data_IF_563278270181
#
_entry.id   IF_563278270181
#
_cell.length_a   1.000
_cell.length_b   1.000
_cell.length_c   1.000
_cell.angle_alpha   90.00
_cell.angle_beta   90.00
_cell.angle_gamma   90.00
#
_symmetry.space_group_name_H-M   'P 1'
#
loop_
_entity.id
_entity.type
_entity.pdbx_description
1 polymer ?
#
# COMPACT_ATOMS: atom_id res chain seq x y z
N UNK A 1 -6.76 -0.57 -23.93
CA UNK A 1 -6.43 0.12 -25.50
C UNK A 1 -6.47 -0.67 -26.61
N UNK A 2 -7.75 -0.87 -27.31
CA UNK A 2 -7.76 -2.01 -28.60
C UNK A 2 -6.89 -1.65 -29.84
N UNK A 3 -6.94 -0.17 -30.29
CA UNK A 3 -5.64 -0.11 -30.85
C UNK A 3 -4.22 0.17 -30.63
N UNK A 4 -3.79 -0.25 -29.42
CA UNK A 4 -2.10 -0.02 -28.74
C UNK A 4 -1.81 -1.66 -28.60
N UNK A 5 -0.72 -1.51 -27.69
CA UNK A 5 -0.36 -2.55 -27.29
C UNK A 5 0.09 -2.93 -25.79
N UNK A 6 -0.63 -2.71 -25.08
CA UNK A 6 -0.42 -2.90 -23.40
C UNK A 6 0.93 -3.00 -22.93
N UNK A 7 1.16 -4.53 -23.08
CA UNK A 7 2.04 -5.06 -22.65
C UNK A 7 3.50 -4.32 -23.39
N UNK A 8 3.88 -4.01 -24.33
CA UNK A 8 5.09 -2.93 -25.24
C UNK A 8 4.56 -1.22 -24.32
N UNK A 9 3.43 -0.68 -24.21
CA UNK A 9 3.29 0.26 -23.30
C UNK A 9 4.34 0.06 -21.76
N UNK A 10 3.42 -0.72 -21.16
CA UNK A 10 3.92 -0.89 -19.54
C UNK A 10 5.82 -1.30 -20.03
N UNK A 11 6.23 -2.20 -20.60
CA UNK A 11 7.42 -2.48 -20.55
C UNK A 11 8.33 -0.96 -20.98
N UNK A 12 7.90 -0.10 -22.07
CA UNK A 12 8.47 1.23 -21.76
C UNK A 12 8.49 1.72 -21.07
N UNK A 13 7.79 1.94 -20.41
CA UNK A 13 7.90 2.72 -19.14
C UNK A 13 8.05 2.16 -17.95
N UNK A 14 7.66 0.94 -17.33
CA UNK A 14 8.94 -0.19 -16.52
C UNK A 14 10.47 0.32 -16.84
N UNK A 15 10.93 0.20 -18.61
CA UNK A 15 11.90 -0.29 -18.44
C UNK A 15 12.45 1.29 -18.36
N UNK A 16 11.71 2.55 -18.76
CA UNK A 16 11.83 4.06 -18.38
C UNK A 16 12.96 4.26 -17.46
N UNK A 17 11.80 3.61 -16.15
CA UNK A 17 12.00 3.67 -14.71
C UNK A 17 12.69 2.57 -13.87
N UNK A 18 13.77 2.17 -14.49
CA UNK A 18 14.74 1.28 -14.58
C UNK A 18 14.36 -0.17 -14.12
N UNK A 19 13.87 -0.29 -13.98
CA UNK A 19 12.89 -2.00 -13.69
C UNK A 19 13.67 -2.93 -14.80
N UNK A 20 13.62 -3.86 -14.15
CA UNK A 20 13.84 -5.07 -14.80
C UNK A 20 12.85 -5.92 -15.59
N UNK A 21 12.27 -5.82 -16.30
CA UNK A 21 10.85 -6.57 -16.96
C UNK A 21 10.85 -7.76 -18.16
N UNK A 22 10.11 -8.92 -17.21
CA UNK A 22 9.76 -10.10 -18.00
C UNK A 22 8.85 -10.08 -18.66
N UNK A 23 8.80 -10.39 -19.82
CA UNK A 23 7.64 -10.26 -20.98
C UNK A 23 7.75 -12.22 -20.92
N UNK A 24 5.89 -12.61 -20.26
CA UNK A 24 5.45 -13.76 -20.48
C UNK A 24 4.71 -14.10 -21.36
N UNK A 25 4.74 -13.84 -22.91
CA UNK A 25 3.99 -13.87 -23.74
C UNK A 25 3.12 -15.62 -24.43
N UNK A 26 4.06 -16.57 -24.63
CA UNK A 26 3.97 -17.45 -25.37
C UNK A 26 3.92 -18.79 -24.66
N UNK A 27 3.21 -19.32 -24.70
CA UNK A 27 3.24 -21.12 -24.26
C UNK A 27 4.28 -21.65 -25.13
N UNK A 28 5.00 -22.74 -24.64
CA UNK A 28 6.24 -23.55 -25.20
C UNK A 28 5.42 -24.63 -26.44
N UNK A 29 4.19 -24.33 -26.63
CA UNK A 29 3.68 -24.96 -27.92
C UNK A 29 3.65 -23.74 -29.55
N UNK A 30 4.45 -22.63 -28.32
CA UNK A 30 4.78 -21.55 -29.84
C UNK A 30 6.45 -22.10 -30.46
N UNK A 31 7.09 -22.07 -29.43
CA UNK A 31 8.66 -22.53 -29.40
C UNK A 31 9.12 -22.85 -30.60
N UNK A 32 8.58 -24.20 -31.14
CA UNK A 32 8.92 -25.00 -32.84
C UNK A 32 8.81 -23.62 -33.68
N UNK A 33 7.46 -23.32 -33.50
CA UNK A 33 7.49 -22.19 -35.04
C UNK A 33 7.97 -20.90 -34.63
N UNK A 34 8.49 -20.55 -33.59
CA UNK A 34 9.72 -19.06 -33.80
C UNK A 34 11.13 -19.61 -34.18
N UNK A 35 11.18 -21.33 -33.77
CA UNK A 35 12.41 -22.05 -33.71
C UNK A 35 12.48 -22.15 -35.47
N UNK A 36 11.72 -22.22 -35.85
CA UNK A 36 11.70 -22.61 -37.86
C UNK A 36 11.02 -20.58 -38.50
N UNK A 37 10.65 -19.67 -37.88
CA UNK A 37 10.23 -18.28 -38.22
C UNK A 37 11.93 -18.35 -38.70
N UNK A 38 12.57 -18.32 -39.86
CA UNK A 38 14.41 -17.96 -40.13
C UNK A 38 14.23 -16.70 -40.81
N UNK A 39 13.28 -16.03 -41.24
CA UNK A 39 13.12 -15.09 -41.98
C UNK A 39 12.40 -14.13 -41.14
N UNK A 40 11.97 -14.35 -39.69
CA UNK A 40 10.97 -13.63 -38.89
C UNK A 40 9.67 -12.61 -38.80
N UNK A 41 8.98 -13.36 -40.21
CA UNK A 41 7.76 -13.10 -40.46
C UNK A 41 6.92 -13.34 -39.40
N UNK A 42 7.24 -14.18 -38.54
CA UNK A 42 5.90 -14.94 -37.24
C UNK A 42 6.52 -13.59 -36.42
N UNK A 43 7.37 -13.28 -35.87
CA UNK A 43 7.90 -12.41 -35.33
C UNK A 43 7.62 -11.07 -35.34
N UNK A 44 7.64 -10.63 -36.43
CA UNK A 44 6.92 -9.30 -37.18
C UNK A 44 5.24 -9.53 -36.71
N UNK A 45 4.98 -10.24 -37.75
CA UNK A 45 3.53 -10.57 -37.57
C UNK A 45 2.88 -10.19 -36.09
N UNK A 46 3.80 -10.85 -34.92
CA UNK A 46 3.33 -10.29 -33.40
C UNK A 46 3.72 -9.51 -32.73
N UNK A 47 4.00 -8.41 -33.36
CA UNK A 47 4.36 -7.04 -33.46
C UNK A 47 3.60 -6.32 -33.93
N UNK A 48 3.67 -6.52 -34.78
CA UNK A 48 2.34 -5.45 -35.76
C UNK A 48 0.64 -5.47 -35.16
N UNK A 49 0.41 -7.21 -34.62
CA UNK A 49 -0.93 -7.14 -34.47
C UNK A 49 -1.38 -6.61 -32.85
N UNK A 50 -2.28 -5.77 -33.29
CA UNK A 50 -2.68 -4.85 -31.96
C UNK A 50 -3.80 -5.80 -31.47
N UNK A 51 -3.81 -5.46 -29.90
CA UNK A 51 -4.17 -5.88 -28.63
C UNK A 51 -5.98 -6.20 -29.00
N UNK A 52 -6.26 -5.52 -29.81
CA UNK A 52 -7.90 -5.20 -30.47
C UNK A 52 -8.14 -6.95 -31.15
N UNK A 53 -6.98 -7.07 -32.17
CA UNK A 53 -7.07 -7.79 -32.82
C UNK A 53 -6.92 -9.40 -32.29
N UNK A 54 -6.16 -9.62 -30.72
CA UNK A 54 -5.45 -10.76 -29.97
C UNK A 54 -6.64 -10.99 -29.20
N UNK A 55 -7.76 -9.72 -28.70
CA UNK A 55 -8.90 -10.53 -28.38
C UNK A 55 -10.26 -11.22 -28.93
N UNK A 56 -9.78 -10.55 -30.49
CA UNK A 56 -10.79 -11.40 -31.59
C UNK A 56 -10.20 -12.87 -31.69
N UNK A 57 -9.11 -12.80 -31.93
CA UNK A 57 -8.17 -14.41 -32.10
C UNK A 57 -8.78 -14.74 -31.23
N UNK A 58 -8.99 -14.63 -29.94
CA UNK A 58 -9.18 -15.27 -28.52
C UNK A 58 -10.92 -16.01 -28.57
N UNK A 59 -11.91 -14.94 -29.05
CA UNK A 59 -13.60 -14.84 -29.47
C UNK A 59 -14.03 -15.68 -30.54
N UNK A 60 -12.81 -16.35 -31.46
CA UNK A 60 -13.33 -16.64 -32.70
C UNK A 60 -12.77 -18.96 -32.35
N UNK A 61 -12.68 -19.05 -33.63
CA UNK A 61 -11.62 -20.56 -33.43
C UNK A 61 -10.31 -20.88 -34.38
N UNK A 62 -9.85 -21.79 -34.52
CA UNK A 62 -8.66 -22.08 -35.00
C UNK A 62 -8.86 -21.68 -36.53
N UNK A 63 -9.65 -21.55 -37.11
CA UNK A 63 -10.42 -21.45 -38.71
C UNK A 63 -9.83 -19.37 -38.73
N UNK A 64 -10.39 -19.57 -37.57
CA UNK A 64 -9.96 -17.57 -37.73
C UNK A 64 -8.88 -17.45 -37.56
N UNK A 65 -8.22 -17.61 -36.73
CA UNK A 65 -6.58 -17.73 -36.46
C UNK A 65 -5.74 -17.90 -37.62
N UNK A 66 -5.80 -18.96 -38.14
CA UNK A 66 -5.45 -19.32 -39.05
C UNK A 66 -5.48 -18.18 -40.44
N UNK A 67 -6.49 -18.18 -40.96
CA UNK A 67 -6.98 -16.98 -41.48
C UNK A 67 -6.70 -15.32 -41.48
N UNK A 68 -6.94 -14.98 -40.26
CA UNK A 68 -7.23 -13.88 -39.90
C UNK A 68 -5.46 -13.29 -39.13
N UNK A 69 -4.96 -14.38 -38.61
CA UNK A 69 -3.35 -14.00 -38.11
C UNK A 69 -2.34 -14.67 -38.93
N UNK A 70 -2.05 -15.73 -39.11
CA UNK A 70 -1.09 -16.44 -40.03
C UNK A 70 -0.83 -16.20 -41.73
N UNK A 71 -2.91 -15.98 -41.76
CA UNK A 71 -2.77 -15.77 -43.68
C UNK A 71 -2.75 -14.03 -43.54
N UNK A 72 -2.28 -13.07 -42.76
CA UNK A 72 -1.61 -12.04 -43.10
C UNK A 72 -0.38 -11.94 -43.74
N UNK A 73 0.20 -12.93 -43.64
CA UNK A 73 1.67 -13.55 -44.24
C UNK A 73 2.08 -14.52 -45.02
N UNK A 74 1.48 -15.33 -46.07
CA UNK A 74 2.20 -16.31 -46.57
C UNK A 74 2.92 -17.14 -45.95
N UNK A 75 3.84 -16.54 -45.68
CA UNK A 75 5.41 -17.37 -44.88
C UNK A 75 5.24 -18.06 -43.82
N UNK A 76 3.97 -17.18 -42.84
CA UNK A 76 3.46 -17.13 -41.68
C UNK A 76 2.38 -18.53 -41.64
N UNK A 77 1.46 -18.38 -42.88
CA UNK A 77 0.45 -19.33 -43.09
C UNK A 77 1.11 -20.65 -43.34
N UNK A 78 2.39 -20.95 -44.56
CA UNK A 78 3.20 -21.85 -44.23
C UNK A 78 4.15 -22.31 -43.62
N UNK A 79 4.30 -21.76 -42.37
CA UNK A 79 4.62 -22.29 -40.99
C UNK A 79 3.70 -23.18 -40.32
N UNK A 80 2.45 -22.55 -40.39
CA UNK A 80 1.73 -24.05 -39.81
C UNK A 80 0.76 -24.64 -40.44
N UNK A 81 1.25 -24.60 -41.93
CA UNK A 81 0.11 -25.58 -42.82
C UNK A 81 -0.01 -26.94 -42.90
N UNK A 82 0.80 -27.73 -41.43
CA UNK A 82 0.84 -29.12 -41.03
C UNK A 82 0.28 -29.48 -40.26
N UNK A 83 0.09 -27.91 -39.47
CA UNK A 83 -0.73 -27.88 -38.01
C UNK A 83 -2.91 -27.82 -38.84
N UNK A 84 -3.34 -28.68 -37.63
CA UNK A 84 -5.11 -28.80 -37.78
C UNK A 84 -4.95 -27.36 -36.95
N UNK A 85 -6.49 -27.01 -37.45
CA UNK A 85 -7.34 -25.97 -36.77
C UNK A 85 -7.49 -25.93 -35.15
N UNK A 86 -7.86 -27.08 -34.86
CA UNK A 86 -7.60 -27.53 -33.08
C UNK A 86 -6.29 -27.27 -33.49
N UNK A 87 -4.82 -27.41 -33.72
CA UNK A 87 -3.68 -27.64 -33.44
C UNK A 87 -3.34 -26.06 -33.10
N UNK A 88 -4.07 -24.98 -34.27
CA UNK A 88 -3.94 -23.74 -34.03
C UNK A 88 -4.33 -22.89 -33.13
N UNK A 89 -5.55 -23.74 -32.64
CA UNK A 89 -6.66 -23.08 -31.71
C UNK A 89 -5.77 -23.30 -30.48
N UNK A 90 -4.97 -24.51 -30.11
CA UNK A 90 -4.53 -24.72 -28.93
C UNK A 90 -3.63 -23.76 -28.64
N UNK A 91 -2.52 -23.26 -29.35
CA UNK A 91 -1.61 -22.63 -29.37
C UNK A 91 -1.80 -21.31 -28.10
N UNK A 92 -1.03 -21.53 -27.18
CA UNK A 92 -1.59 -20.48 -25.72
C UNK A 92 -0.82 -19.72 -25.35
N UNK A 93 -0.94 -18.10 -24.68
CA UNK A 93 -0.78 -17.73 -23.76
C UNK A 93 0.18 -18.11 -22.68
N UNK A 94 1.49 -17.18 -22.38
CA UNK A 94 2.30 -17.77 -22.04
C UNK A 94 2.30 -17.69 -20.64
N UNK A 95 0.79 -16.97 -19.77
CA UNK A 95 0.37 -17.11 -18.53
C UNK A 95 -0.18 -18.31 -18.22
N UNK A 96 -0.98 -19.29 -19.04
CA UNK A 96 -1.48 -20.55 -19.03
C UNK A 96 -0.42 -21.89 -19.40
N UNK A 97 1.15 -21.46 -19.51
CA UNK A 97 2.01 -22.38 -19.19
C UNK A 97 3.05 -22.51 -18.18
N UNK A 98 2.79 -23.71 -17.39
CA UNK A 98 3.56 -23.96 -16.02
C UNK A 98 4.86 -23.22 -16.38
N UNK A 99 5.61 -24.34 -17.32
CA UNK A 99 7.24 -23.88 -17.33
C UNK A 99 7.07 -22.62 -17.54
N UNK A 100 6.84 -22.06 -18.82
CA UNK A 100 6.82 -20.80 -18.61
C UNK A 100 6.80 -19.63 -17.67
N UNK A 101 5.70 -19.99 -16.79
CA UNK A 101 5.80 -19.50 -15.23
C UNK A 101 6.49 -19.65 -14.41
N UNK A 102 7.35 -20.65 -13.92
CA UNK A 102 8.12 -21.06 -13.80
C UNK A 102 9.85 -20.36 -13.57
N UNK A 103 9.68 -20.09 -15.04
CA UNK A 103 11.23 -19.20 -15.37
C UNK A 103 11.10 -17.93 -15.33
N UNK A 104 9.43 -17.69 -15.55
CA UNK A 104 9.72 -15.87 -15.16
C UNK A 104 10.22 -15.98 -13.74
N UNK A 105 9.16 -16.19 -12.58
CA UNK A 105 9.21 -15.84 -11.36
C UNK A 105 11.01 -16.29 -10.94
N UNK A 106 11.19 -17.77 -11.46
CA UNK A 106 12.66 -18.07 -11.27
C UNK A 106 13.58 -16.68 -11.49
N UNK A 107 13.49 -15.97 -13.29
CA UNK A 107 14.39 -15.30 -13.23
C UNK A 107 14.41 -13.80 -12.65
N UNK A 108 12.87 -13.63 -11.75
CA UNK A 108 12.58 -12.40 -11.25
C UNK A 108 12.98 -12.22 -9.72
N UNK A 109 13.04 -13.82 -9.37
CA UNK A 109 13.34 -14.18 -7.53
C UNK A 109 15.40 -14.03 -8.07
N UNK A 110 15.88 -14.00 -9.27
CA UNK A 110 17.52 -14.02 -8.91
C UNK A 110 18.04 -13.09 -9.75
N UNK A 111 16.94 -11.72 -10.22
CA UNK A 111 17.39 -10.74 -10.21
C UNK A 111 17.64 -9.87 -9.17
N UNK A 112 18.91 -8.84 -8.92
CA UNK A 112 19.31 -8.16 -8.54
C UNK A 112 19.38 -6.97 -8.62
N UNK A 113 19.72 -5.77 -7.78
CA UNK A 113 20.06 -4.06 -8.80
C UNK A 113 18.75 -3.48 -8.86
N UNK A 114 17.54 -4.00 -8.60
CA UNK A 114 16.37 -3.36 -8.78
C UNK A 114 15.07 -3.94 -8.71
N UNK A 115 13.99 -3.10 -9.11
CA UNK A 115 12.54 -4.13 -8.60
C UNK A 115 12.24 -5.01 -10.44
N UNK A 116 11.56 -5.98 -10.16
CA UNK A 116 11.21 -6.74 -11.54
C UNK A 116 9.55 -6.56 -11.77
N UNK A 117 9.07 -6.28 -12.61
CA UNK A 117 7.56 -6.82 -13.00
C UNK A 117 7.98 -8.09 -14.11
N UNK A 118 6.95 -8.21 -14.06
CA UNK A 118 6.37 -9.61 -14.57
C UNK A 118 4.86 -9.38 -15.44
N UNK A 119 5.34 -8.95 -17.14
CA UNK A 119 4.05 -8.82 -18.08
C UNK A 119 3.61 -10.36 -17.87
N UNK A 120 2.60 -10.53 -17.80
CA UNK A 120 1.99 -11.89 -18.38
C UNK A 120 1.15 -11.88 -18.89
N UNK A 121 0.92 -12.38 -20.28
CA UNK A 121 -0.38 -12.27 -21.55
C UNK A 121 -0.79 -13.73 -20.93
N UNK A 122 -1.90 -13.30 -20.48
CA UNK A 122 -3.34 -14.38 -20.16
C UNK A 122 -4.54 -14.38 -20.89
N UNK A 123 -5.56 -15.13 -20.89
CA UNK A 123 -7.03 -14.66 -21.65
C UNK A 123 -7.62 -14.47 -20.32
N UNK A 124 -8.60 -13.29 -20.89
CA UNK A 124 -10.01 -13.56 -19.50
C UNK A 124 -10.83 -14.35 -20.03
N UNK A 125 -11.23 -15.00 -18.56
CA UNK A 125 -11.80 -16.38 -18.29
C UNK A 125 -11.97 -17.07 -18.85
N UNK A 126 -10.52 -17.76 -19.14
CA UNK A 126 -9.93 -18.90 -19.42
C UNK A 126 -10.18 -19.97 -18.90
N UNK A 127 -10.84 -21.08 -19.72
CA UNK A 127 -11.28 -22.33 -19.39
C UNK A 127 -13.00 -21.95 -19.43
N UNK A 128 -13.80 -21.04 -19.76
CA UNK A 128 -14.88 -20.86 -18.83
C UNK A 128 -15.67 -20.63 -20.34
N UNK A 129 -15.28 -20.86 -21.92
CA UNK A 129 -15.65 -21.31 -23.18
C UNK A 129 -16.35 -19.78 -23.56
N UNK A 130 -17.62 -20.43 -24.11
CA UNK A 130 -19.04 -19.39 -24.61
C UNK A 130 -19.30 -18.30 -23.46
N UNK A 131 -19.35 -18.75 -22.42
CA UNK A 131 -19.72 -18.37 -21.29
C UNK A 131 -18.87 -16.50 -21.07
N UNK A 132 -17.49 -16.43 -21.19
CA UNK A 132 -16.72 -15.67 -20.64
C UNK A 132 -15.49 -15.54 -21.67
N UNK A 133 -15.07 -17.18 -22.06
CA UNK A 133 -13.60 -16.83 -22.65
C UNK A 133 -13.24 -15.94 -23.98
N UNK A 134 -12.20 -15.14 -23.52
CA UNK A 134 -11.64 -13.93 -24.64
C UNK A 134 -13.39 -13.31 -24.84
N UNK A 135 -13.94 -13.06 -23.75
CA UNK A 135 -15.09 -11.92 -23.80
C UNK A 135 -15.13 -10.46 -23.15
N UNK A 136 -15.74 -9.91 -23.29
CA UNK A 136 -16.03 -8.87 -22.35
C UNK A 136 -17.27 -8.69 -21.77
N UNK A 137 -17.81 -9.57 -21.02
CA UNK A 137 -18.71 -9.92 -20.23
C UNK A 137 -19.18 -9.30 -19.46
N UNK A 138 -19.97 -8.66 -18.87
CA UNK A 138 -20.59 -7.61 -17.95
C UNK A 138 -20.27 -8.60 -16.67
N UNK A 139 -19.38 -8.13 -15.40
CA UNK A 139 -19.03 -8.53 -13.94
C UNK A 139 -20.33 -8.52 -13.34
N UNK A 140 -21.20 -8.01 -13.68
CA UNK A 140 -22.65 -8.42 -12.78
C UNK A 140 -23.24 -9.36 -13.42
N UNK A 141 -23.03 -10.65 -14.40
CA UNK A 141 -23.73 -11.18 -15.04
C UNK A 141 -23.90 -12.48 -13.77
N UNK A 142 -24.34 -12.24 -13.02
CA UNK A 142 -24.98 -13.10 -11.67
C UNK A 142 -24.89 -15.12 -11.64
N UNK A 143 -25.31 -15.10 -12.54
CA UNK A 143 -24.98 -16.86 -13.02
C UNK A 143 -24.42 -17.52 -14.19
N UNK A 144 -23.53 -18.78 -14.10
CA UNK A 144 -23.51 -19.44 -15.09
C UNK A 144 -24.74 -20.21 -15.36
N UNK A 145 -25.23 -20.78 -16.79
CA UNK A 145 -26.15 -21.91 -17.25
C UNK A 145 -25.57 -23.22 -17.31
N UNK A 146 -26.29 -24.24 -16.45
CA UNK A 146 -26.06 -25.46 -16.07
C UNK A 146 -25.04 -26.31 -17.30
N UNK A 147 -25.09 -25.65 -18.89
CA UNK A 147 -24.14 -26.21 -20.16
C UNK A 147 -22.78 -25.62 -19.65
N UNK A 148 -22.62 -24.47 -19.04
CA UNK A 148 -21.29 -23.67 -18.61
C UNK A 148 -21.03 -24.09 -17.63
N UNK A 149 -21.26 -24.64 -16.67
CA UNK A 149 -20.80 -25.48 -15.61
C UNK A 149 -20.57 -26.86 -15.90
N UNK A 150 -20.97 -27.38 -16.82
CA UNK A 150 -21.35 -29.12 -17.45
C UNK A 150 -19.89 -28.49 -17.91
N UNK A 151 -19.54 -27.51 -18.83
CA UNK A 151 -18.96 -26.96 -19.79
C UNK A 151 -17.24 -27.03 -19.34
N UNK A 152 -17.14 -26.49 -18.07
CA UNK A 152 -16.46 -26.16 -17.12
C UNK A 152 -15.45 -27.50 -16.16
N UNK A 153 -16.17 -28.10 -15.58
CA UNK A 153 -16.41 -29.36 -15.39
C UNK A 153 -15.16 -30.26 -15.87
N UNK A 154 -16.00 -30.48 -17.17
CA UNK A 154 -15.09 -31.44 -18.38
C UNK A 154 -14.06 -30.79 -18.96
N UNK A 155 -14.08 -29.37 -18.85
CA UNK A 155 -12.74 -28.48 -19.15
C UNK A 155 -11.71 -29.18 -18.77
N UNK A 156 -11.74 -29.04 -17.23
CA UNK A 156 -11.14 -29.14 -16.20
C UNK A 156 -11.11 -30.42 -15.62
N UNK A 157 -11.68 -31.72 -16.69
CA UNK A 157 -11.26 -33.08 -15.78
C UNK A 157 -11.73 -33.15 -14.44
N UNK A 158 -13.12 -32.30 -13.77
CA UNK A 158 -13.21 -32.08 -12.88
C UNK A 158 -13.84 -33.35 -12.34
N UNK A 159 -13.97 -34.51 -11.19
CA UNK A 159 -14.56 -35.37 -11.16
C UNK A 159 -15.97 -35.22 -10.40
N UNK A 160 -16.74 -34.58 -11.04
CA UNK A 160 -18.20 -34.23 -10.16
C UNK A 160 -18.97 -35.39 -11.22
N UNK A 161 -19.81 -36.13 -10.76
CA UNK A 161 -21.06 -36.58 -11.80
C UNK A 161 -21.75 -35.69 -11.69
N UNK A 162 -22.81 -36.26 -13.77
CA UNK A 162 -23.41 -35.10 -14.19
C UNK A 162 -25.07 -35.03 -13.20
N UNK A 163 -25.19 -36.07 -12.16
CA UNK A 163 -26.33 -36.07 -11.41
C UNK A 163 -25.84 -35.23 -10.41
N UNK A 164 -24.83 -34.36 -9.81
CA UNK A 164 -24.55 -33.99 -8.77
C UNK A 164 -24.22 -32.48 -8.79
N UNK A 165 -24.15 -32.19 -10.56
CA UNK A 165 -23.68 -31.01 -10.97
C UNK A 165 -24.90 -29.82 -10.32
N UNK A 166 -26.48 -30.34 -10.76
CA UNK A 166 -27.38 -29.06 -10.45
C UNK A 166 -27.31 -28.17 -9.08
N UNK A 167 -26.67 -29.22 -8.06
CA UNK A 167 -26.18 -29.00 -6.66
C UNK A 167 -25.35 -28.18 -6.91
N UNK A 168 -24.45 -27.30 -7.53
CA UNK A 168 -23.00 -26.63 -7.57
C UNK A 168 -22.24 -27.35 -6.35
N UNK A 169 -22.00 -28.52 -6.37
CA UNK A 169 -20.86 -29.16 -5.21
C UNK A 169 -19.35 -28.49 -5.29
N UNK A 170 -19.01 -28.12 -4.04
CA UNK A 170 -17.87 -27.81 -3.40
C UNK A 170 -16.90 -29.48 -3.94
N UNK A 171 -16.01 -29.21 -4.64
CA UNK A 171 -14.95 -30.81 -4.70
C UNK A 171 -13.74 -30.03 -4.36
N UNK A 172 -13.45 -31.30 -3.27
CA UNK A 172 -12.17 -31.68 -2.38
C UNK A 172 -11.64 -32.67 -2.46
N UNK A 173 -10.62 -33.01 -3.05
CA UNK A 173 -10.17 -35.01 -2.95
C UNK A 173 -9.86 -34.56 -1.40
N UNK A 174 -10.02 -36.38 -1.56
CA UNK A 174 -9.44 -36.98 -0.32
C UNK A 174 -8.42 -36.92 0.16
N UNK A 175 -8.18 -36.38 1.65
CA UNK A 175 -6.51 -36.12 2.11
C UNK A 175 -5.41 -37.11 1.76
N UNK A 176 -5.39 -38.53 1.42
CA UNK A 176 -4.67 -39.69 1.46
C UNK A 176 -4.47 -39.23 -0.28
N UNK A 177 -4.76 -38.56 -0.99
CA UNK A 177 -4.77 -38.72 -2.22
C UNK A 177 -3.32 -38.13 -3.08
N UNK A 178 -2.29 -38.43 -3.99
CA UNK A 178 -1.68 -37.58 -4.87
C UNK A 178 -1.89 -36.13 -4.82
N UNK A 179 -2.36 -35.82 -4.97
CA UNK A 179 -2.86 -34.37 -5.07
C UNK A 179 -2.60 -33.63 -4.18
N UNK A 180 -3.41 -33.99 -3.10
CA UNK A 180 -3.73 -33.59 -1.71
C UNK A 180 -2.47 -33.87 -0.69
N UNK A 181 -1.31 -34.49 -0.70
CA UNK A 181 -0.40 -34.75 -0.53
C UNK A 181 0.95 -33.73 -1.07
N UNK A 182 0.59 -33.98 -2.36
CA UNK A 182 1.55 -32.83 -3.34
C UNK A 182 1.43 -31.20 -2.42
N UNK A 183 0.03 -30.90 -2.36
CA UNK A 183 -0.45 -29.64 -2.36
C UNK A 183 0.07 -29.41 -0.78
N UNK A 184 0.02 -30.06 0.68
CA UNK A 184 0.20 -29.68 1.70
C UNK A 184 1.79 -29.92 1.59
N UNK A 185 2.56 -31.13 1.10
CA UNK A 185 4.11 -30.75 0.80
C UNK A 185 4.36 -29.63 0.70
N UNK A 186 4.44 -29.06 -0.65
CA UNK A 186 4.66 -27.68 -1.04
C UNK A 186 4.40 -26.61 -0.46
N UNK A 187 3.32 -26.50 0.60
CA UNK A 187 3.66 -25.65 1.24
C UNK A 187 3.59 -25.61 3.02
N UNK A 188 3.68 -26.75 3.26
CA UNK A 188 4.72 -27.06 4.13
C UNK A 188 6.35 -26.53 3.62
N UNK A 189 7.14 -27.03 2.63
CA UNK A 189 8.40 -26.73 2.09
C UNK A 189 8.44 -25.16 2.08
N UNK A 190 7.07 -24.79 1.78
CA UNK A 190 6.96 -23.31 1.33
C UNK A 190 6.96 -22.21 3.21
N UNK A 191 7.13 -22.82 4.41
CA UNK A 191 6.49 -22.31 5.39
C UNK A 191 5.31 -22.17 5.83
N UNK A 192 4.20 -22.64 5.12
CA UNK A 192 2.61 -22.82 5.51
C UNK A 192 1.94 -22.28 4.39
N UNK A 193 1.28 -22.10 5.21
CA UNK A 193 -0.80 -21.27 4.16
C UNK A 193 -0.26 -20.37 4.01
N UNK A 194 -1.18 -19.81 3.01
CA UNK A 194 -1.11 -18.30 2.28
C UNK A 194 -2.19 -17.96 1.71
N UNK A 195 -3.09 -16.57 1.75
CA UNK A 195 -2.79 -15.44 2.93
C UNK A 195 -2.68 -16.18 4.62
N UNK A 196 -2.29 -15.60 5.18
CA UNK A 196 -2.03 -15.67 6.77
C UNK A 196 -2.20 -14.20 7.59
N UNK A 197 -2.74 -14.08 8.19
CA UNK A 197 -2.56 -12.62 9.09
C UNK A 197 -2.87 -13.16 10.28
N UNK A 198 -1.73 -12.33 11.58
CA UNK A 198 -1.89 -12.41 12.89
C UNK A 198 -2.12 -11.02 13.30
N UNK A 199 -3.41 -11.29 14.33
CA UNK A 199 -3.98 -10.40 14.83
C UNK A 199 -3.52 -9.46 16.08
N UNK A 200 -2.71 -10.09 16.50
CA UNK A 200 -1.54 -9.63 17.79
C UNK A 200 -0.34 -9.91 17.74
N UNK A 201 0.10 -8.90 17.65
CA UNK A 201 1.45 -9.13 17.58
C UNK A 201 2.13 -9.59 19.02
N UNK A 202 2.80 -10.69 19.22
CA UNK A 202 3.55 -11.02 19.88
C UNK A 202 4.75 -10.27 21.33
N UNK A 203 4.95 -9.25 20.33
CA UNK A 203 5.74 -8.24 20.87
C UNK A 203 5.21 -7.43 22.14
N UNK A 204 5.81 -7.30 23.63
CA UNK A 204 4.50 -6.14 24.28
C UNK A 204 5.67 -5.49 25.23
N UNK A 205 5.49 -3.95 24.71
CA UNK A 205 5.50 -2.66 25.52
C UNK A 205 5.20 -2.13 26.44
N UNK A 206 5.94 -1.61 27.65
CA UNK A 206 5.37 -0.95 28.91
C UNK A 206 5.47 0.78 28.05
N UNK A 207 4.47 1.67 27.45
CA UNK A 207 4.61 2.91 27.16
C UNK A 207 5.12 3.19 28.67
N UNK A 208 6.02 4.68 28.62
CA UNK A 208 6.41 4.88 29.91
C UNK A 208 5.27 5.81 30.34
N UNK A 209 5.61 6.60 31.51
CA UNK A 209 4.96 6.70 32.57
C UNK A 209 4.72 8.52 31.72
N UNK A 210 3.17 8.77 31.81
CA UNK A 210 2.90 10.36 31.13
C UNK A 210 3.94 11.32 32.32
N UNK A 211 4.32 10.99 33.20
CA UNK A 211 5.77 12.42 34.02
C UNK A 211 6.63 11.73 33.23
N UNK A 212 7.16 11.16 32.15
CA UNK A 212 8.05 10.93 31.25
C UNK A 212 7.84 12.65 30.44
N UNK A 213 6.72 13.16 30.21
CA UNK A 213 6.80 14.20 28.96
C UNK A 213 6.36 15.19 29.98
N UNK A 214 6.97 15.30 31.44
CA UNK A 214 6.61 16.54 32.33
C UNK A 214 7.32 17.86 31.16
N UNK A 215 8.19 18.23 30.71
CA UNK A 215 8.76 19.52 30.21
C UNK A 215 7.75 19.98 28.91
N UNK A 216 5.99 18.78 28.50
CA UNK A 216 5.11 19.17 28.01
C UNK A 216 3.76 19.50 28.54
N UNK A 217 3.70 18.94 29.54
CA UNK A 217 2.77 18.73 30.65
C UNK A 217 2.46 20.30 31.48
N UNK A 218 3.90 20.78 31.81
CA UNK A 218 4.00 21.98 32.24
C UNK A 218 3.59 22.92 31.90
N UNK A 219 3.65 24.35 32.43
CA UNK A 219 3.24 26.06 31.77
C UNK A 219 4.27 25.94 30.98
N UNK A 220 4.26 26.98 29.97
CA UNK A 220 5.45 27.88 29.69
C UNK A 220 5.59 28.91 30.45
N UNK A 221 7.31 29.07 30.56
CA UNK A 221 7.77 30.50 31.42
C UNK A 221 7.23 31.60 30.91
N UNK A 222 6.81 32.23 31.56
CA UNK A 222 6.58 33.51 31.61
C UNK A 222 6.92 34.27 30.56
N UNK A 223 6.44 34.73 29.29
CA UNK A 223 6.44 35.15 28.00
C UNK A 223 7.60 34.11 27.00
N UNK A 224 7.70 32.98 27.45
CA UNK A 224 7.81 31.97 26.54
C UNK A 224 6.24 31.41 25.36
N UNK A 225 6.49 31.36 24.60
CA UNK A 225 4.90 30.72 23.88
C UNK A 225 5.78 29.94 22.87
N UNK A 226 4.46 28.46 22.64
CA UNK A 226 4.98 27.54 21.92
C UNK A 226 3.93 27.23 20.90
N UNK A 227 3.84 26.39 19.64
CA UNK A 227 2.72 25.75 19.30
C UNK A 227 2.52 24.51 19.91
N UNK A 228 1.41 24.21 19.31
CA UNK A 228 0.85 22.39 19.52
C UNK A 228 2.17 21.48 18.52
N UNK A 229 2.02 21.86 17.56
CA UNK A 229 3.17 21.20 16.50
C UNK A 229 4.80 21.34 17.40
N UNK A 230 5.11 22.32 17.99
CA UNK A 230 6.19 22.12 18.97
C UNK A 230 6.42 21.32 20.47
N UNK A 231 4.75 21.47 20.63
CA UNK A 231 4.86 20.00 21.65
C UNK A 231 4.91 18.59 21.45
N UNK A 232 4.54 18.62 20.19
CA UNK A 232 4.92 17.32 19.61
C UNK A 232 5.87 16.58 19.43
N UNK A 233 6.38 17.77 18.71
CA UNK A 233 8.17 17.37 18.66
C UNK A 233 8.61 17.01 20.05
N UNK A 234 8.73 18.10 21.08
CA UNK A 234 9.13 17.72 22.02
C UNK A 234 8.94 16.37 22.73
N UNK A 235 7.28 15.81 22.78
CA UNK A 235 7.18 14.73 22.93
C UNK A 235 7.90 13.39 22.42
N UNK A 236 7.74 13.60 21.29
CA UNK A 236 8.44 12.77 20.40
C UNK A 236 9.88 12.19 20.51
N UNK A 237 10.53 13.60 20.41
CA UNK A 237 11.81 13.69 21.13
C UNK A 237 12.33 13.26 22.46
N UNK A 238 11.68 13.06 23.44
CA UNK A 238 11.40 11.90 24.85
C UNK A 238 11.04 10.70 24.48
N UNK A 239 10.38 10.24 23.88
CA UNK A 239 9.88 9.31 23.23
C UNK A 239 11.52 8.39 22.65
N UNK A 240 11.78 9.08 21.55
CA UNK A 240 12.89 8.55 21.41
C UNK A 240 14.21 8.26 22.35
N UNK A 241 13.71 8.97 23.19
CA UNK A 241 14.98 8.60 24.39
C UNK A 241 14.50 7.18 25.38
N UNK A 242 13.42 6.95 25.06
CA UNK A 242 13.25 5.21 25.59
C UNK A 242 14.27 4.11 25.01
N UNK A 243 14.42 3.10 25.57
CA UNK A 243 15.60 2.08 25.22
C UNK A 243 14.50 1.43 24.25
N UNK A 244 13.65 1.20 24.71
CA UNK A 244 12.41 0.30 24.34
C UNK A 244 12.08 0.23 23.05
N UNK A 245 11.31 1.09 23.31
CA UNK A 245 10.10 2.51 22.18
C UNK A 245 10.96 3.19 21.58
N UNK A 246 12.00 3.95 22.00
CA UNK A 246 12.60 4.84 20.81
C UNK A 246 12.96 4.01 19.54
N UNK A 247 13.87 3.16 19.39
CA UNK A 247 13.96 2.29 18.24
C UNK A 247 12.74 1.78 17.53
N UNK A 248 11.13 1.74 17.97
CA UNK A 248 9.77 1.35 17.16
C UNK A 248 9.27 2.66 16.81
N UNK A 249 9.76 4.30 16.75
CA UNK A 249 9.08 5.04 16.37
C UNK A 249 9.86 5.11 14.72
N UNK A 250 8.71 5.44 14.05
CA UNK A 250 9.57 5.64 12.71
C UNK A 250 8.73 6.85 12.28
N UNK A 251 9.38 8.32 13.22
CA UNK A 251 9.26 9.87 12.07
C UNK A 251 9.16 9.69 10.72
N UNK A 252 7.96 10.12 9.94
CA UNK A 252 7.76 10.23 8.75
C UNK A 252 7.33 11.61 8.28
N UNK A 253 7.43 12.20 7.37
CA UNK A 253 8.09 13.35 6.69
C UNK A 253 7.50 13.62 5.28
N UNK A 254 6.83 14.43 4.60
CA UNK A 254 7.23 15.02 3.07
C UNK A 254 7.49 16.07 2.94
N UNK A 255 8.87 16.22 2.41
CA UNK A 255 9.73 17.19 2.44
C UNK A 255 9.59 18.00 3.53
N UNK A 256 9.02 18.80 3.94
CA UNK A 256 8.90 20.21 4.80
C UNK A 256 9.51 19.89 6.16
N UNK A 257 10.29 19.40 6.86
CA UNK A 257 10.80 19.17 8.04
C UNK A 257 10.94 20.73 8.98
N UNK A 258 11.38 21.45 8.40
CA UNK A 258 12.01 22.79 8.73
C UNK A 258 10.56 23.34 9.27
N UNK A 259 9.56 23.31 8.60
CA UNK A 259 8.00 23.90 8.76
C UNK A 259 7.66 23.26 10.32
N UNK A 260 7.86 21.87 10.51
CA UNK A 260 7.41 21.02 11.88
C UNK A 260 8.51 21.53 12.63
N UNK A 261 9.65 22.20 12.78
CA UNK A 261 10.31 22.39 13.70
C UNK A 261 11.01 20.76 13.61
N UNK A 262 11.46 19.87 13.16
CA UNK A 262 11.84 18.61 12.86
C UNK A 262 13.35 18.63 12.87
N UNK A 263 14.21 19.58 12.12
CA UNK A 263 15.32 19.63 11.73
C UNK A 263 16.05 19.41 13.06
N UNK A 264 16.09 19.66 14.42
CA UNK A 264 16.74 18.88 15.77
C UNK A 264 16.85 17.29 15.67
N UNK A 265 16.10 16.89 14.63
CA UNK A 265 15.70 15.24 15.18
C UNK A 265 16.91 14.48 14.14
N UNK A 266 17.59 15.71 13.20
CA UNK A 266 18.01 14.85 11.90
C UNK A 266 19.31 14.52 12.89
N UNK A 267 20.15 15.66 13.95
CA UNK A 267 21.25 15.41 14.12
C UNK A 267 21.13 13.95 15.14
N UNK A 268 20.06 13.67 15.67
CA UNK A 268 19.84 12.64 16.41
C UNK A 268 19.87 11.46 16.35
N UNK A 269 18.55 11.29 15.28
CA UNK A 269 18.29 9.87 14.57
C UNK A 269 18.64 9.85 13.16
N UNK A 270 19.00 10.74 12.34
CA UNK A 270 19.28 10.98 10.89
C UNK A 270 18.21 10.68 9.97
N UNK A 271 18.33 11.14 8.93
CA UNK A 271 17.50 10.86 7.57
C UNK A 271 17.85 9.49 7.05
N UNK A 272 17.45 8.67 6.98
CA UNK A 272 17.16 7.21 6.29
C UNK A 272 17.60 7.51 4.60
N UNK A 273 18.92 6.82 4.80
CA UNK A 273 18.93 6.97 3.26
C UNK A 273 20.12 5.61 3.10
N UNK A 274 19.70 4.87 2.18
CA UNK A 274 20.71 3.14 2.11
C UNK A 274 21.91 3.42 1.18
N UNK A 275 22.25 5.26 0.61
CA UNK A 275 23.42 5.14 -0.03
C UNK A 275 24.32 6.10 0.69
N UNK A 276 23.39 6.35 2.09
CA UNK A 276 24.17 7.64 2.88
C UNK A 276 24.83 9.47 2.19
N UNK A 277 24.71 10.09 2.48
CA UNK A 277 24.98 11.00 3.02
C UNK A 277 26.29 11.04 1.49
N UNK A 278 26.21 12.21 0.16
CA UNK A 278 26.79 11.92 -0.90
C UNK A 278 26.98 13.62 -1.14
N UNK A 279 26.64 14.45 -0.39
CA UNK A 279 27.21 15.76 -0.58
C UNK A 279 26.90 16.61 1.03
N UNK A 280 28.11 18.04 0.87
CA UNK A 280 27.92 18.70 1.88
C UNK A 280 26.34 19.11 1.75
N UNK A 281 25.44 19.25 3.11
CA UNK A 281 24.50 20.18 3.02
C UNK A 281 25.06 21.43 3.14
N UNK A 282 23.83 22.26 3.13
CA UNK A 282 23.78 23.91 2.80
C UNK A 282 24.37 24.35 4.30
N UNK A 283 23.59 23.75 5.26
CA UNK A 283 23.41 23.95 6.57
C UNK A 283 24.63 23.57 7.23
N UNK A 284 25.37 22.87 6.70
CA UNK A 284 26.38 22.00 7.64
C UNK A 284 26.95 22.80 8.55
N UNK A 285 26.89 23.83 8.27
CA UNK A 285 28.04 24.98 9.72
C UNK A 285 26.66 25.29 10.74
N UNK A 286 25.08 24.83 10.51
CA UNK A 286 24.43 25.10 11.96
C UNK A 286 24.49 24.02 12.51
N UNK A 287 24.18 24.33 13.90
CA UNK A 287 23.96 23.10 14.82
C UNK A 287 22.69 21.93 14.81
N UNK A 288 21.95 22.21 13.48
CA UNK A 288 20.46 21.51 13.19
C UNK A 288 20.85 21.27 11.96
N UNK A 289 22.10 20.51 11.39
CA UNK A 289 21.95 20.52 10.18
C UNK A 289 21.56 19.19 9.35
N UNK A 290 21.35 19.31 8.13
CA UNK A 290 20.67 17.85 7.35
C UNK A 290 21.63 16.84 7.57
N UNK A 291 21.26 15.70 7.98
CA UNK A 291 22.11 14.20 8.22
C UNK A 291 21.19 12.92 7.45
N UNK A 292 21.81 12.44 6.27
CA UNK A 292 21.33 11.21 5.75
C UNK A 292 22.20 10.15 6.48
N UNK A 293 22.13 9.21 6.87
CA UNK A 293 22.63 8.02 7.58
C UNK A 293 21.49 6.71 6.71
N UNK A 294 22.89 5.94 6.38
CA UNK A 294 22.04 4.21 6.44
C UNK A 294 21.49 3.73 7.82
N UNK A 295 21.70 3.92 8.37
CA UNK A 295 21.03 3.77 9.99
C UNK A 295 19.81 5.00 10.35
N UNK A 296 19.61 5.99 9.32
CA UNK A 296 18.65 6.92 9.34
C UNK A 296 17.08 6.35 10.49
N UNK A 297 16.87 6.84 10.87
CA UNK A 297 15.19 6.20 11.17
C UNK A 297 14.73 7.45 11.09
N UNK A 298 14.62 8.61 10.52
CA UNK A 298 13.44 9.36 9.73
C UNK A 298 13.38 8.95 8.43
N UNK A 299 12.08 8.46 7.79
CA UNK A 299 11.61 8.41 6.55
C UNK A 299 11.34 10.30 6.18
N UNK A 300 11.80 10.39 5.05
CA UNK A 300 11.78 11.28 4.14
C UNK A 300 11.55 10.89 2.82
N UNK A 301 10.27 11.11 2.57
CA UNK A 301 9.79 11.07 1.47
C UNK A 301 9.53 11.93 0.04
N UNK A 302 9.84 13.22 0.77
CA UNK A 302 9.94 14.08 -0.45
C UNK A 302 8.77 14.39 -1.06
N UNK A 303 8.31 15.18 -1.97
CA UNK A 303 6.81 16.13 -2.08
C UNK A 303 6.00 14.56 -2.43
N UNK A 304 5.65 13.89 -1.90
CA UNK A 304 4.83 12.31 -1.98
C UNK A 304 3.91 12.20 -1.04
N UNK A 305 2.68 13.03 -1.03
CA UNK A 305 1.94 11.86 0.49
C UNK A 305 1.52 10.70 0.36
N UNK A 306 1.28 10.49 -0.82
CA UNK A 306 0.92 8.94 -0.52
C UNK A 306 1.63 7.97 -0.91
N UNK A 307 3.12 8.49 -1.29
CA UNK A 307 4.77 7.76 -0.78
C UNK A 307 4.67 7.44 1.09
N UNK A 308 4.44 8.81 1.53
CA UNK A 308 4.23 9.35 2.77
C UNK A 308 3.42 8.25 3.48
N UNK A 309 2.10 8.17 3.42
CA UNK A 309 0.96 7.47 3.80
C UNK A 309 1.24 5.69 3.42
N UNK A 310 2.20 5.38 1.88
CA UNK A 310 2.34 4.35 1.79
C UNK A 310 3.31 3.62 2.95
N UNK A 311 4.53 4.51 3.44
CA UNK A 311 5.64 4.11 4.32
C UNK A 311 4.69 3.85 5.69
N UNK A 312 3.67 5.09 5.99
CA UNK A 312 3.24 5.04 7.34
C UNK A 312 2.44 3.78 7.67
N UNK A 313 1.26 3.33 6.14
CA UNK A 313 0.88 1.85 6.66
C UNK A 313 1.65 0.67 6.60
N UNK A 314 2.59 0.54 6.15
CA UNK A 314 3.66 -0.35 6.24
C UNK A 314 4.21 -0.54 7.64
N UNK A 315 4.79 0.50 8.11
CA UNK A 315 4.94 1.13 9.81
C UNK A 315 4.10 0.31 10.12
N UNK A 316 2.80 0.94 10.57
CA UNK A 316 1.29 0.68 11.36
C UNK A 316 0.90 -0.37 11.36
N UNK A 317 1.61 -1.04 10.15
CA UNK A 317 0.99 -2.89 10.41
C UNK A 317 1.70 -4.08 10.66
N UNK A 318 3.26 -3.69 10.87
CA UNK A 318 4.55 -4.55 10.84
C UNK A 318 3.99 -5.16 11.88
N UNK A 319 3.45 -4.69 13.12
CA UNK A 319 2.61 -5.85 14.54
C UNK A 319 2.57 -7.28 13.99
N UNK A 320 1.65 -7.07 12.74
CA UNK A 320 0.38 -8.17 11.92
C UNK A 320 1.73 -8.72 11.25
N UNK A 321 2.10 -8.11 10.17
CA UNK A 321 2.67 -8.47 9.01
C UNK A 321 3.98 -9.24 9.50
N UNK A 322 5.30 -8.36 10.34
CA UNK A 322 6.34 -8.92 10.57
C UNK A 322 6.40 -9.47 12.22
N UNK A 323 5.23 -9.19 12.77
CA UNK A 323 5.15 -9.95 14.20
C UNK A 323 6.40 -8.94 14.88
N UNK A 324 5.93 -7.60 14.50
CA UNK A 324 7.00 -6.73 15.12
C UNK A 324 6.09 -5.02 15.12
N UNK A 325 6.28 -4.98 16.41
CA UNK A 325 5.38 -3.47 16.42
C UNK A 325 6.54 -1.85 16.18
N UNK A 326 5.91 -1.27 15.38
CA UNK A 326 6.24 -0.26 14.90
C UNK A 326 5.43 1.19 15.04
N UNK A 327 5.73 2.33 15.54
CA UNK A 327 5.23 3.47 15.83
C UNK A 327 5.30 4.30 14.91
N UNK A 328 4.70 4.72 13.77
CA UNK A 328 4.80 5.64 12.98
C UNK A 328 4.14 6.86 13.09
N UNK A 329 4.53 7.83 13.05
CA UNK A 329 4.28 9.18 13.05
C UNK A 329 4.75 10.10 11.89
N UNK A 330 3.63 10.31 11.52
CA UNK A 330 3.30 10.94 9.78
C UNK A 330 2.58 12.42 10.17
N UNK A 331 3.81 13.42 9.89
CA UNK A 331 3.76 14.75 9.88
C UNK A 331 3.60 15.32 8.66
N UNK A 332 2.60 16.14 7.70
CA UNK A 332 2.36 16.91 6.69
C UNK A 332 1.43 18.03 7.33
N UNK A 333 1.36 18.79 5.88
CA UNK A 333 0.37 20.18 5.42
C UNK A 333 -1.28 19.07 5.49
N UNK A 334 -2.06 19.43 7.11
CA UNK A 334 -3.26 19.09 6.98
C UNK A 334 -4.26 18.47 5.98
N UNK A 335 -4.00 19.81 4.87
CA UNK A 335 -4.79 19.89 3.96
C UNK A 335 -5.12 18.64 2.99
N UNK A 336 -3.05 18.12 2.98
CA UNK A 336 -2.95 17.19 2.20
C UNK A 336 -2.87 15.60 2.54
N UNK A 337 -3.59 15.69 3.68
CA UNK A 337 -4.44 14.29 4.31
C UNK A 337 -5.30 13.51 3.60
N UNK A 338 -6.40 13.49 4.43
CA UNK A 338 -7.75 12.65 4.24
C UNK A 338 -8.53 13.43 2.84
N UNK A 339 -8.16 14.43 2.23
CA UNK A 339 -8.65 15.37 1.10
C UNK A 339 -8.00 14.49 0.01
N UNK A 340 -6.14 14.56 0.30
CA UNK A 340 -5.28 14.00 -0.92
C UNK A 340 -5.01 12.50 -1.02
N UNK A 341 -5.09 11.95 0.47
CA UNK A 341 -4.90 10.19 0.51
C UNK A 341 -5.77 9.52 0.94
N UNK A 342 -7.23 10.29 1.31
CA UNK A 342 -8.29 9.53 1.62
C UNK A 342 -8.54 8.12 1.22
N UNK A 343 -8.57 7.68 0.15
CA UNK A 343 -8.84 6.28 -0.19
C UNK A 343 -7.76 5.32 0.78
N UNK A 344 -6.32 5.81 0.42
CA UNK A 344 -5.04 4.99 1.22
C UNK A 344 -5.29 5.09 2.84
N UNK A 345 -5.87 6.58 3.51
CA UNK A 345 -6.73 6.37 4.70
C UNK A 345 -7.60 5.32 5.53
N UNK A 346 -8.50 5.28 4.23
CA UNK A 346 -9.64 4.40 4.81
C UNK A 346 -9.29 2.50 4.37
N UNK A 347 -8.17 2.27 3.43
CA UNK A 347 -7.50 1.00 3.22
C UNK A 347 -6.49 0.86 4.74
N UNK A 348 -6.07 1.57 4.86
CA UNK A 348 -5.47 1.69 6.59
C UNK A 348 -6.53 1.06 7.73
N UNK A 349 -7.16 1.90 7.36
CA UNK A 349 -9.02 1.28 8.92
C UNK A 349 -8.75 -0.22 8.70
N UNK A 350 -8.80 -0.55 7.20
CA UNK A 350 -9.58 -1.69 6.52
C UNK A 350 -7.77 -2.83 7.07
N UNK A 351 -7.07 -2.36 6.79
CA UNK A 351 -5.16 -3.26 6.99
C UNK A 351 -5.20 -3.08 9.12
N UNK A 352 -5.90 -2.37 9.50
CA UNK A 352 -6.16 -2.69 10.84
C UNK A 352 -4.67 -1.93 11.43
N UNK A 353 -4.03 -0.61 10.99
CA UNK A 353 -3.27 0.42 11.08
C UNK A 353 -3.48 0.62 12.34
N UNK A 354 -2.33 1.06 13.18
CA UNK A 354 -2.09 1.20 14.26
C UNK A 354 -0.73 2.53 14.11
N UNK A 355 -0.71 3.23 14.43
CA UNK A 355 -0.10 4.50 14.29
C UNK A 355 -0.53 6.38 14.56
N UNK A 356 -0.01 6.96 14.11
CA UNK A 356 -0.36 8.72 14.50
C UNK A 356 -0.18 9.22 12.81
N UNK A 357 -0.95 9.88 12.41
CA UNK A 357 -1.06 11.14 11.28
C UNK A 357 -1.69 12.27 12.00
N UNK A 358 -0.39 13.09 11.63
CA UNK A 358 -0.34 14.45 11.72
C UNK A 358 -0.36 15.67 11.06
N UNK A 359 -1.75 16.28 11.28
CA UNK A 359 -2.15 17.22 10.49
C UNK A 359 -1.79 18.35 10.73
N UNK A 360 -0.32 18.72 10.32
CA UNK A 360 0.52 20.14 11.38
C UNK A 360 -0.65 20.94 9.98
N UNK A 361 -0.01 22.65 10.93
CA UNK A 361 -0.03 23.82 9.76
C UNK A 361 -1.47 23.78 9.07
N UNK A 362 -2.43 23.40 10.39
CA UNK A 362 -3.58 23.40 10.32
C UNK A 362 -4.57 24.59 11.20
N UNK A 363 -5.55 24.11 10.78
CA UNK A 363 -7.22 25.39 10.79
C UNK A 363 -6.82 26.37 9.82
N UNK A 364 -8.08 26.47 9.35
CA UNK A 364 -8.44 27.88 8.33
C UNK A 364 -7.78 29.40 8.12
N UNK A 365 -7.45 29.79 9.21
CA UNK A 365 -7.18 31.24 10.10
C UNK A 365 -6.01 31.08 10.44
N UNK A 366 -5.34 30.05 11.09
CA UNK A 366 -3.99 29.66 11.65
C UNK A 366 -2.75 29.77 10.39
N UNK A 367 -3.43 29.20 9.64
CA UNK A 367 -2.01 28.77 8.06
C UNK A 367 -2.24 30.12 7.21
N UNK A 368 -2.44 31.29 7.96
CA UNK A 368 -2.85 32.71 6.94
C UNK A 368 -1.69 32.90 6.16
N UNK A 369 -1.76 32.99 5.19
CA UNK A 369 -0.73 33.65 3.84
C UNK A 369 -0.46 32.59 2.87
N UNK A 370 -1.28 30.92 3.21
CA UNK A 370 -1.13 30.17 2.23
C UNK A 370 -1.95 30.21 0.88
N UNK A 371 -3.03 30.18 1.34
CA UNK A 371 -4.37 30.53 0.74
C UNK A 371 -5.35 29.31 0.47
N UNK A 372 -6.58 29.66 -0.81
CA UNK A 372 -7.44 28.43 -0.65
C UNK A 372 -7.05 27.03 -0.65
N UNK A 373 -5.76 26.71 -1.49
CA UNK A 373 -5.23 24.95 -1.26
C UNK A 373 -4.76 24.72 -0.02
N UNK A 374 -4.33 25.58 0.79
CA UNK A 374 -3.83 24.99 2.36
C UNK A 374 -4.36 25.24 3.62
N UNK A 375 -4.96 26.57 4.00
CA UNK A 375 -6.38 26.82 4.95
C UNK A 375 -7.28 25.47 5.16
N UNK A 376 -7.08 24.76 5.82
CA UNK A 376 -7.50 23.85 6.31
C UNK A 376 -8.49 23.85 7.47
N UNK A 377 -9.64 23.36 7.03
CA UNK A 377 -11.39 23.71 8.11
C UNK A 377 -11.86 22.88 7.82
N UNK A 378 -11.60 21.34 7.31
CA UNK A 378 -12.27 20.33 6.90
C UNK A 378 -11.36 18.65 7.11
N UNK A 379 -10.67 18.95 7.32
CA UNK A 379 -10.31 17.61 7.54
C UNK A 379 -10.79 16.49 8.53
N UNK A 380 -11.08 17.27 9.85
CA UNK A 380 -11.45 16.30 11.00
C UNK A 380 -13.07 16.17 10.50
N UNK A 381 -14.14 16.59 9.02
CA UNK A 381 -15.26 16.42 8.85
C UNK A 381 -14.44 14.88 7.80
N UNK A 382 -13.49 15.12 7.14
CA UNK A 382 -13.22 13.71 6.43
C UNK A 382 -12.53 12.69 7.24
N UNK A 383 -11.69 12.70 8.29
CA UNK A 383 -11.08 11.76 9.12
C UNK A 383 -12.49 11.60 10.14
N UNK A 384 -13.65 12.00 9.96
CA UNK A 384 -14.27 11.24 10.91
C UNK A 384 -15.48 10.54 10.25
N UNK A 385 -15.14 10.56 9.12
CA UNK A 385 -15.86 9.05 8.37
C UNK A 385 -15.35 7.66 8.32
N UNK A 386 -14.03 7.63 8.77
CA UNK A 386 -13.23 6.72 9.10
C UNK A 386 -13.65 6.07 10.66
N UNK A 387 -14.37 4.77 10.54
CA UNK A 387 -14.51 4.03 11.72
C UNK A 387 -13.84 4.47 12.95
N UNK A 388 -12.26 3.82 12.67
CA UNK A 388 -11.54 3.41 13.62
C UNK A 388 -10.19 4.90 13.45
N UNK A 389 -10.39 5.75 13.09
CA UNK A 389 -9.29 6.54 13.11
C UNK A 389 -10.14 7.82 14.10
N UNK A 390 -9.32 7.80 15.22
CA UNK A 390 -9.37 8.97 16.55
C UNK A 390 -9.35 10.07 16.21
N UNK A 391 -9.88 10.85 16.09
CA UNK A 391 -9.31 12.03 15.92
C UNK A 391 -9.40 13.49 17.18
N UNK A 392 -8.23 14.68 16.79
CA UNK A 392 -8.32 15.01 18.23
C UNK A 392 -8.04 16.47 17.22
N UNK A 393 -8.56 17.10 18.09
CA UNK A 393 -8.08 19.34 17.87
C UNK A 393 -7.42 20.29 19.20
N UNK A 394 -6.64 19.29 19.43
CA UNK A 394 -5.99 19.94 20.93
C UNK A 394 -5.24 21.69 20.65
N UNK A 395 -5.63 22.56 21.77
CA UNK A 395 -5.70 23.89 21.44
C UNK A 395 -4.33 24.01 22.33
N UNK A 396 -3.92 23.13 23.63
CA UNK A 396 -2.16 23.13 24.54
C UNK A 396 -1.58 22.33 24.66
N UNK A 397 -0.38 22.50 24.51
CA UNK A 397 0.49 21.15 24.71
C UNK A 397 0.80 20.01 26.04
N UNK A 398 -0.01 20.59 26.98
CA UNK A 398 -0.27 19.40 27.20
C UNK A 398 -1.56 18.05 27.07
N UNK A 399 -2.31 18.56 26.29
CA UNK A 399 -3.56 18.08 25.68
C UNK A 399 -2.77 17.22 24.47
N UNK A 400 -2.02 17.57 23.80
CA UNK A 400 -0.88 16.99 23.04
C UNK A 400 -0.49 16.01 23.85
N UNK A 401 0.18 15.95 24.68
CA UNK A 401 0.96 14.97 25.48
C UNK A 401 0.51 13.99 26.10
N UNK A 402 -0.81 14.11 26.94
CA UNK A 402 -2.20 13.24 27.37
C UNK A 402 -2.84 11.94 26.03
N UNK A 403 -3.32 12.75 24.92
CA UNK A 403 -3.70 12.08 23.76
C UNK A 403 -2.67 11.45 23.32
N UNK A 404 -1.52 11.51 22.91
CA UNK A 404 -0.42 10.81 22.29
C UNK A 404 0.16 9.32 22.93
N UNK A 405 0.16 9.65 24.29
CA UNK A 405 0.62 9.00 25.26
C UNK A 405 -0.47 8.18 25.55
N UNK A 406 -2.37 8.51 25.91
CA UNK A 406 -3.20 8.00 25.33
C UNK A 406 -3.46 6.83 24.15
N UNK A 407 -3.21 7.46 23.01
CA UNK A 407 -2.56 6.73 21.95
C UNK A 407 -1.76 5.38 21.80
N UNK A 408 -0.64 5.75 22.41
CA UNK A 408 0.57 4.94 22.48
C UNK A 408 -0.19 3.58 23.22
N UNK A 409 -0.68 4.02 24.92
CA UNK A 409 -1.38 2.73 25.96
C UNK A 409 -2.29 1.73 24.68
N UNK A 410 -3.27 2.72 24.22
CA UNK A 410 -4.03 2.00 23.08
C UNK A 410 -3.92 1.41 22.19
N UNK A 411 -2.84 1.24 21.21
CA UNK A 411 -2.36 0.64 20.19
C UNK A 411 -0.61 -0.04 20.19
N UNK A 412 -0.10 0.10 21.40
CA UNK A 412 0.95 -0.71 21.51
C UNK A 412 0.59 -1.77 23.26
N UNK A 413 0.49 -0.95 23.79
CA UNK A 413 0.08 -1.77 25.33
C UNK A 413 -1.48 -2.68 25.10
N UNK A 414 -2.69 -2.03 24.55
CA UNK A 414 -3.38 -3.08 24.43
C UNK A 414 -4.09 -3.35 23.26
N UNK A 415 -3.19 -3.25 22.44
CA UNK A 415 -3.57 -3.63 20.97
C UNK A 415 -5.00 -3.68 19.99
N UNK A 416 -4.98 -2.46 20.67
CA UNK A 416 -6.11 -2.00 19.52
C UNK A 416 -6.23 -1.42 18.48
N UNK A 417 -7.17 -2.07 17.83
CA UNK A 417 -7.16 -1.43 16.22
C UNK A 417 -7.64 -0.43 15.81
N UNK A 418 -6.60 0.69 16.23
CA UNK A 418 -7.25 1.87 15.90
C UNK A 418 -5.82 2.72 15.63
N UNK A 419 -6.02 3.56 15.19
CA UNK A 419 -4.89 5.22 14.42
C UNK A 419 -5.20 6.33 14.95
N UNK A 420 -4.71 7.32 15.49
CA UNK A 420 -4.82 8.31 15.78
C UNK A 420 -5.18 9.54 14.69
N UNK A 421 -5.25 10.52 14.51
CA UNK A 421 -5.21 11.53 13.98
C UNK A 421 -5.42 12.85 14.50
N UNK A 422 -4.83 13.63 14.50
CA UNK A 422 -4.16 14.99 15.84
C UNK A 422 -3.92 15.97 14.56
N UNK A 423 -4.90 16.98 14.96
CA UNK A 423 -4.54 18.26 13.99
C UNK A 423 -3.26 19.32 14.73
N UNK A 424 -2.32 19.96 14.46
CA UNK A 424 -1.56 20.92 15.10
C UNK A 424 -1.21 22.12 14.74
N UNK A 425 -0.96 23.16 15.12
CA UNK A 425 -1.20 24.57 14.52
C UNK A 425 0.89 24.73 14.97
N UNK A 426 0.50 25.82 13.66
CA UNK A 426 1.80 26.34 13.92
C UNK A 426 1.58 28.14 14.50
N UNK A 427 0.75 28.25 15.23
CA UNK A 427 0.81 29.43 15.51
C UNK A 427 1.40 29.48 17.16
N UNK A 428 1.98 30.67 18.13
CA UNK A 428 2.95 30.35 18.92
C UNK A 428 2.09 31.13 19.86
N UNK A 429 1.50 30.44 21.49
CA UNK A 429 1.53 31.05 22.32
C UNK A 429 1.22 30.49 23.63
N UNK A 430 0.87 31.41 24.73
CA UNK A 430 1.24 30.53 26.66
C UNK A 430 0.20 29.07 26.28
N UNK A 431 1.13 28.24 26.93
CA UNK A 431 0.79 26.70 27.16
C UNK A 431 0.30 26.98 28.57
N UNK A 432 -0.75 26.65 28.94
CA UNK A 432 -1.62 27.06 30.79
C UNK A 432 -0.46 25.73 31.59
N UNK A 433 -0.69 24.51 30.63
CA UNK A 433 -0.17 23.26 31.67
C UNK A 433 -1.38 22.57 31.80
N UNK A 434 -0.76 20.79 32.00
CA UNK A 434 -1.73 20.14 32.75
C UNK A 434 -2.44 20.77 34.16
N UNK A 435 -3.74 20.56 34.59
CA UNK A 435 -4.58 20.19 35.90
C UNK A 435 -4.66 18.75 35.75
N UNK A 436 -4.05 18.80 37.47
CA UNK A 436 -4.07 17.05 37.69
C UNK A 436 -5.35 16.97 37.80
N UNK A 437 -5.70 15.64 37.18
CA UNK A 437 -7.33 15.19 37.09
C UNK A 437 -8.09 15.14 35.98
N UNK A 438 -7.61 15.89 35.19
CA UNK A 438 -8.39 16.33 33.62
C UNK A 438 -8.10 15.34 32.47
N UNK A 439 -7.11 14.26 32.81
CA UNK A 439 -6.26 13.81 32.06
C UNK A 439 -7.44 12.96 31.17
N UNK A 440 -8.79 12.12 31.93
CA UNK A 440 -9.60 11.56 31.20
C UNK A 440 -10.62 12.14 30.72
N UNK A 441 -11.05 13.94 31.10
CA UNK A 441 -11.65 14.59 30.44
C UNK A 441 -10.78 15.31 28.91
N UNK A 442 -9.51 15.25 29.05
CA UNK A 442 -9.15 15.34 27.36
C UNK A 442 -9.52 14.29 26.59
N UNK A 443 -9.30 12.97 27.09
CA UNK A 443 -9.10 11.63 26.31
C UNK A 443 -10.50 11.65 25.82
N UNK A 444 -11.81 12.15 26.43
CA UNK A 444 -13.29 12.11 26.32
C UNK A 444 -13.52 13.24 25.31
N UNK A 445 -12.22 14.35 25.51
CA UNK A 445 -12.57 15.41 24.52
C UNK A 445 -13.06 16.62 25.01
N UNK A 446 -13.49 16.84 26.03
CA UNK A 446 -13.89 18.42 26.25
C UNK A 446 -13.42 18.37 28.10
N UNK A 447 -13.40 19.40 28.83
CA UNK A 447 -13.40 19.30 30.17
C UNK A 447 -12.92 20.91 30.87
N UNK A 448 -13.40 21.13 31.71
CA UNK A 448 -13.74 22.63 32.20
C UNK A 448 -11.84 23.64 32.57
N UNK A 449 -11.85 24.52 31.50
CA UNK A 449 -10.50 25.07 31.55
C UNK A 449 -10.34 26.09 32.60
N UNK A 450 -11.24 26.84 32.85
CA UNK A 450 -12.07 28.09 33.93
C UNK A 450 -13.42 28.06 34.44
N UNK A 451 -13.59 28.34 35.58
CA UNK A 451 -15.21 28.50 35.82
C UNK A 451 -14.72 29.92 35.30
N UNK A 452 -15.81 30.26 34.66
CA UNK A 452 -16.10 32.09 34.81
C UNK A 452 -16.44 32.74 35.68
N UNK A 453 -16.28 34.06 36.16
CA UNK A 453 -16.33 34.78 37.35
C UNK A 453 -18.09 34.84 37.57
N UNK A 454 -18.13 34.50 38.63
CA UNK A 454 -20.27 34.80 38.51
C UNK A 454 -20.54 36.07 38.73
N UNK A 455 -20.11 37.06 38.09
CA UNK A 455 -20.36 38.40 37.83
C UNK A 455 -21.60 38.90 37.28
N UNK A 456 -22.57 39.44 37.81
CA UNK A 456 -23.55 39.99 37.21
C UNK A 456 -24.19 39.88 35.43
N UNK A 457 -25.16 39.46 35.22
CA UNK A 457 -25.85 39.41 34.17
C UNK A 457 -25.33 40.87 32.95
N UNK A 458 -25.15 40.58 32.29
CA UNK A 458 -25.01 41.94 31.00
C UNK A 458 -26.09 42.21 30.57
N UNK A 459 -26.59 43.47 30.50
CA UNK A 459 -27.78 44.37 29.98
C UNK A 459 -28.22 43.50 29.13
#
# INVERSE_FOLDING_TARGET
>A
RGNGKIIQELEGEFRGAGWNVIKLLWGSNWDPLLARDKDGALRQLMLDTLDGDYQAFKANDGAFVRKHFFGRDPRTLELVSKMSDEDVWALRRGGHDAQKVYAAFHAANSHVGGPTVLLVKTVKGWGMGRAGEGKNTAHQAKKLSDDDIRYFRDRFNIPIPDSELPKIPFYKPADDTPEMKYLHERRKALGGYLPARRTRCEESFTVPSLDTFKAVLEPTAAGREISTTQAYVRFLTQLLRDQALGPRVVPILVDEARTFGMEGLFRQIGIYNPEGQKYTPVDKDQVMYYREDKAGQILQEGINEAGGMSSWIAAATSYSTNNRIMVPFYIYYSMFGFQRIGDLAWAAGDMQARGFLLGGTSGRTTLNGEGLQHEDGHSHILAGTIPNCISYDPTFAHEVAVILHHGLKRMVEKQDNVFFYLTLLNENYAMPGLKAGTEEQIIKGMYLLEEGNGGKKTP
#
